data_IF_049287849724
#
_entry.id   IF_049287849724
#
_cell.length_a   1.000
_cell.length_b   1.000
_cell.length_c   1.000
_cell.angle_alpha   90.00
_cell.angle_beta   90.00
_cell.angle_gamma   90.00
#
_symmetry.space_group_name_H-M   'P 1'
#
loop_
_entity.id
_entity.type
_entity.pdbx_description
1 polymer ?
#
# COMPACT_ATOMS: atom_id res chain seq x y z
N UNK A 1 -54.85 -15.52 7.08
CA UNK A 1 -54.88 -16.18 5.60
C UNK A 1 -55.84 -15.34 5.19
N UNK A 2 -55.23 -14.36 4.57
CA UNK A 2 -55.89 -13.83 2.95
C UNK A 2 -54.76 -13.66 2.10
N UNK A 3 -54.36 -13.55 0.88
CA UNK A 3 -55.78 -13.94 -0.04
C UNK A 3 -54.47 -12.79 -0.62
N UNK A 4 -53.92 -13.51 -1.92
CA UNK A 4 -53.93 -13.90 -3.14
C UNK A 4 -54.27 -12.54 -4.15
N UNK A 5 -53.10 -12.30 -5.15
CA UNK A 5 -53.01 -11.15 -6.46
C UNK A 5 -53.08 -10.41 -6.67
N UNK A 6 -52.76 -9.78 -7.89
CA UNK A 6 -51.72 -9.98 -8.44
C UNK A 6 -50.98 -8.24 -9.73
N UNK A 7 -50.06 -8.86 -10.77
CA UNK A 7 -49.86 -8.56 -12.08
C UNK A 7 -50.71 -6.41 -12.62
N UNK A 8 -50.15 -6.29 -13.38
CA UNK A 8 -50.00 -6.07 -14.56
C UNK A 8 -49.43 -4.59 -15.25
N UNK A 9 -48.45 -4.45 -16.22
CA UNK A 9 -48.48 -4.30 -17.55
C UNK A 9 -49.09 -3.15 -17.72
N UNK A 10 -48.04 -2.43 -18.87
CA UNK A 10 -48.23 -1.53 -20.12
C UNK A 10 -47.23 -0.31 -19.87
N UNK A 11 -46.22 -0.60 -21.24
CA UNK A 11 -46.31 -0.66 -22.21
C UNK A 11 -46.26 1.31 -22.55
N UNK A 12 -45.58 1.74 -23.58
CA UNK A 12 -45.36 2.99 -24.82
C UNK A 12 -45.24 3.99 -24.22
N UNK A 13 -44.20 5.49 -24.83
CA UNK A 13 -43.87 5.15 -26.48
C UNK A 13 -42.90 6.36 -26.71
N UNK A 14 -41.84 5.87 -27.63
CA UNK A 14 -41.12 6.52 -28.35
C UNK A 14 -41.26 8.38 -28.84
N UNK A 15 -40.38 8.99 -28.92
CA UNK A 15 -40.18 9.79 -29.92
C UNK A 15 -38.95 10.30 -29.87
N UNK A 16 -37.76 10.70 -30.46
CA UNK A 16 -36.67 11.26 -31.22
C UNK A 16 -36.35 12.23 -31.73
N UNK A 17 -34.96 13.09 -31.81
CA UNK A 17 -35.01 13.88 -32.24
C UNK A 17 -33.14 14.46 -32.04
N UNK A 18 -32.60 14.88 -33.38
CA UNK A 18 -31.06 14.76 -33.52
C UNK A 18 -30.61 16.39 -32.96
N UNK A 19 -29.11 16.40 -33.41
CA UNK A 19 -28.71 17.66 -33.00
C UNK A 19 -27.61 17.78 -32.59
N UNK A 20 -26.03 17.23 -32.80
CA UNK A 20 -24.47 17.57 -33.51
C UNK A 20 -24.36 18.63 -32.95
N UNK A 21 -22.50 18.79 -32.51
CA UNK A 21 -21.65 19.18 -32.78
C UNK A 21 -20.99 19.87 -31.13
N UNK A 22 -20.09 19.43 -30.54
CA UNK A 22 -19.20 19.91 -29.76
C UNK A 22 -18.74 19.57 -29.05
N UNK A 23 -16.94 19.55 -28.84
CA UNK A 23 -15.97 19.38 -27.79
C UNK A 23 -15.74 20.44 -26.82
N UNK A 24 -15.54 19.65 -25.34
CA UNK A 24 -14.95 19.55 -24.56
C UNK A 24 -15.02 18.82 -23.33
N UNK A 25 -14.23 17.98 -22.80
CA UNK A 25 -13.97 17.17 -21.78
C UNK A 25 -13.39 18.43 -20.93
N UNK A 26 -13.94 18.68 -20.12
CA UNK A 26 -13.76 19.65 -18.61
C UNK A 26 -14.95 18.75 -17.58
N UNK A 27 -14.70 17.50 -16.88
CA UNK A 27 -15.13 17.40 -15.54
C UNK A 27 -14.22 17.40 -14.58
N UNK A 28 -14.82 18.82 -13.82
CA UNK A 28 -14.54 19.14 -12.60
C UNK A 28 -14.83 17.73 -11.80
N UNK A 29 -13.56 17.54 -10.98
CA UNK A 29 -13.34 16.07 -9.58
C UNK A 29 -13.72 17.41 -8.78
N UNK A 30 -14.98 17.38 -8.12
CA UNK A 30 -16.07 18.55 -7.32
C UNK A 30 -15.32 17.90 -5.81
N UNK A 31 -14.29 18.65 -5.35
CA UNK A 31 -14.30 18.41 -4.01
C UNK A 31 -15.40 18.55 -2.92
N UNK A 32 -15.49 17.06 -2.75
CA UNK A 32 -16.74 16.66 -1.28
C UNK A 32 -15.50 16.96 -0.42
N UNK A 33 -15.79 18.04 0.53
CA UNK A 33 -15.29 18.32 1.70
C UNK A 33 -15.82 17.67 2.55
N UNK A 34 -15.25 16.79 3.28
CA UNK A 34 -16.03 15.70 4.34
C UNK A 34 -15.47 16.59 5.67
N UNK A 35 -16.51 17.75 6.30
CA UNK A 35 -16.66 17.90 7.53
C UNK A 35 -16.86 16.57 8.73
N UNK A 36 -15.39 16.56 9.09
CA UNK A 36 -15.15 15.91 10.18
C UNK A 36 -15.05 16.34 11.10
N UNK A 37 -17.22 16.69 11.70
CA UNK A 37 -16.71 16.98 13.40
C UNK A 37 -18.36 16.43 13.69
N UNK A 38 -17.53 15.56 14.89
CA UNK A 38 -18.82 15.02 15.42
C UNK A 38 -19.15 13.58 15.24
N UNK A 39 -18.89 12.19 15.53
CA UNK A 39 -19.49 11.53 16.14
C UNK A 39 -18.33 10.39 16.36
N UNK A 40 -18.15 10.57 17.53
CA UNK A 40 -17.50 9.31 18.21
C UNK A 40 -18.05 8.31 18.59
N UNK A 41 -18.43 7.45 17.68
CA UNK A 41 -18.98 6.29 18.12
C UNK A 41 -18.15 5.49 19.25
N UNK A 42 -18.28 5.69 20.31
CA UNK A 42 -18.01 4.58 21.42
C UNK A 42 -18.15 3.29 21.25
N UNK A 43 -17.68 2.72 20.35
CA UNK A 43 -17.82 1.18 20.41
C UNK A 43 -16.85 0.75 21.88
N UNK A 44 -18.25 -0.26 22.76
CA UNK A 44 -18.21 -0.48 24.13
C UNK A 44 -16.67 -1.48 24.03
N UNK A 45 -15.24 -1.21 24.84
CA UNK A 45 -14.74 -2.28 25.08
C UNK A 45 -15.52 -3.26 25.56
N UNK A 46 -15.63 -4.79 25.00
CA UNK A 46 -15.91 -6.14 25.17
C UNK A 46 -14.44 -6.65 25.04
N UNK A 47 -14.56 -7.68 26.22
CA UNK A 47 -13.33 -8.14 26.94
C UNK A 47 -12.88 -9.07 25.72
N UNK A 48 -11.54 -8.92 25.34
CA UNK A 48 -10.79 -9.52 24.88
C UNK A 48 -10.21 -10.58 25.95
N UNK A 49 -10.77 -11.78 26.13
CA UNK A 49 -10.53 -12.52 27.18
C UNK A 49 -9.12 -13.49 26.63
N UNK A 50 -8.10 -13.16 27.05
CA UNK A 50 -6.84 -14.15 26.27
C UNK A 50 -7.18 -15.52 26.84
N UNK A 51 -7.61 -15.98 25.85
CA UNK A 51 -7.30 -17.85 25.99
C UNK A 51 -6.91 -18.62 25.02
N UNK A 52 -5.17 -18.28 24.40
CA UNK A 52 -4.73 -18.81 23.47
C UNK A 52 -3.65 -19.02 24.32
N UNK A 53 -3.58 -20.49 25.08
CA UNK A 53 -2.66 -21.83 24.86
C UNK A 53 -2.01 -22.07 23.15
N UNK A 54 -1.14 -20.99 22.85
CA UNK A 54 -0.70 -21.44 21.55
C UNK A 54 0.56 -22.38 22.40
N UNK A 55 0.17 -23.83 22.45
CA UNK A 55 0.89 -24.70 22.40
C UNK A 55 1.88 -24.95 21.16
N UNK A 56 3.37 -24.80 21.25
CA UNK A 56 4.04 -24.69 20.10
C UNK A 56 4.06 -26.43 19.42
N UNK A 57 2.58 -25.53 18.10
CA UNK A 57 2.82 -26.41 17.06
C UNK A 57 3.64 -26.30 16.27
N UNK A 58 4.75 -27.23 15.65
CA UNK A 58 5.77 -26.82 14.72
C UNK A 58 5.01 -26.86 13.38
N UNK A 59 4.45 -25.71 13.07
CA UNK A 59 4.11 -24.82 11.63
C UNK A 59 5.93 -24.76 10.42
N UNK A 60 6.09 -26.10 10.45
CA UNK A 60 6.61 -26.56 9.22
C UNK A 60 5.72 -26.09 7.99
N UNK A 61 5.29 -25.03 7.77
CA UNK A 61 4.82 -25.02 6.60
C UNK A 61 4.18 -23.83 6.05
N UNK A 62 4.45 -22.42 6.59
CA UNK A 62 4.18 -21.32 5.94
C UNK A 62 5.89 -21.35 5.39
N UNK A 63 6.21 -22.24 4.96
CA UNK A 63 7.53 -21.96 4.14
C UNK A 63 6.91 -20.97 2.94
N UNK A 64 6.96 -19.46 2.92
CA UNK A 64 7.67 -19.15 1.99
C UNK A 64 8.76 -19.86 2.00
N UNK A 65 8.68 -21.12 0.72
CA UNK A 65 9.79 -22.12 0.25
C UNK A 65 10.39 -20.40 -0.49
N UNK A 66 11.18 -20.02 0.09
CA UNK A 66 12.75 -19.57 -0.99
C UNK A 66 13.49 -20.97 -1.88
N UNK A 67 12.38 -20.84 -2.37
CA UNK A 67 12.52 -21.79 -4.12
C UNK A 67 13.14 -21.01 -4.56
N UNK A 68 14.51 -20.47 -4.55
CA UNK A 68 15.70 -20.13 -4.90
C UNK A 68 15.65 -20.12 -6.34
N UNK A 69 14.75 -20.18 -7.32
CA UNK A 69 15.01 -20.69 -8.72
C UNK A 69 15.35 -19.39 -9.02
N UNK A 70 16.67 -19.17 -9.31
CA UNK A 70 17.44 -18.56 -10.11
C UNK A 70 17.16 -16.81 -9.75
N UNK A 71 17.66 -16.32 -8.70
CA UNK A 71 17.88 -15.11 -8.51
C UNK A 71 18.72 -15.14 -9.71
N UNK A 72 18.43 -13.96 -10.50
CA UNK A 72 18.98 -12.99 -11.10
C UNK A 72 19.94 -12.07 -9.73
N UNK A 73 21.05 -12.64 -9.35
CA UNK A 73 21.99 -11.73 -8.25
C UNK A 73 21.90 -10.49 -8.42
N UNK A 74 21.16 -9.47 -7.46
CA UNK A 74 21.72 -7.99 -7.37
C UNK A 74 23.01 -8.24 -7.57
N UNK A 75 23.32 -7.11 -8.78
CA UNK A 75 24.49 -6.97 -9.44
C UNK A 75 25.70 -6.08 -8.46
N UNK A 76 26.87 -7.03 -7.93
CA UNK A 76 27.49 -6.45 -7.18
C UNK A 76 27.75 -5.01 -7.24
N UNK A 77 27.37 -4.54 -6.20
CA UNK A 77 28.28 -2.65 -6.54
C UNK A 77 29.19 -2.52 -6.77
N UNK A 78 29.45 -1.79 -7.70
CA UNK A 78 30.76 -1.27 -8.19
C UNK A 78 31.03 -0.36 -7.50
N UNK A 79 32.37 -0.18 -6.82
CA UNK A 79 32.89 0.97 -6.00
C UNK A 79 33.16 2.60 -6.61
N UNK A 80 31.70 3.32 -6.62
CA UNK A 80 31.81 4.47 -7.08
C UNK A 80 31.92 5.27 -6.34
N UNK A 81 32.51 5.51 -5.53
CA UNK A 81 32.77 6.42 -4.45
C UNK A 81 31.33 7.28 -4.07
N UNK A 82 31.85 6.66 -2.26
CA UNK A 82 30.89 7.79 -1.41
C UNK A 82 29.25 7.99 -1.53
N UNK A 83 28.80 7.12 -2.18
CA UNK A 83 27.29 7.49 -2.27
C UNK A 83 26.75 6.66 -1.17
N UNK A 84 25.99 7.48 0.18
CA UNK A 84 25.56 7.25 1.15
C UNK A 84 24.23 7.04 0.46
N UNK A 85 23.25 5.48 0.61
CA UNK A 85 22.02 5.01 0.59
C UNK A 85 21.19 5.78 2.03
N UNK A 86 20.68 7.03 2.18
CA UNK A 86 19.70 7.29 2.99
C UNK A 86 18.26 6.75 2.70
N UNK A 87 17.90 5.83 3.21
CA UNK A 87 16.40 5.52 3.33
C UNK A 87 15.90 6.87 4.08
N UNK A 88 14.19 7.57 3.82
CA UNK A 88 13.54 7.81 4.85
C UNK A 88 13.18 7.20 5.75
N UNK A 89 13.90 8.14 7.38
CA UNK A 89 13.91 7.12 8.34
C UNK A 89 12.36 7.15 8.95
N UNK A 90 11.89 6.37 9.96
CA UNK A 90 10.69 6.27 10.55
C UNK A 90 10.71 7.33 11.39
N UNK A 91 8.97 8.12 11.61
CA UNK A 91 8.85 9.26 11.92
C UNK A 91 8.94 9.26 13.71
N UNK A 92 8.91 7.63 14.29
CA UNK A 92 8.86 7.75 15.60
C UNK A 92 9.92 6.03 16.12
N UNK A 93 10.29 6.07 17.12
CA UNK A 93 10.40 4.45 17.67
C UNK A 93 9.32 3.75 18.16
N UNK A 94 9.67 2.56 18.55
CA UNK A 94 8.25 2.34 19.28
C UNK A 94 7.96 2.45 20.47
N UNK A 95 8.52 3.16 21.75
CA UNK A 95 8.84 3.78 22.85
C UNK A 95 8.58 5.24 22.67
N UNK A 96 8.55 5.69 21.21
CA UNK A 96 8.24 6.91 21.66
C UNK A 96 6.43 7.54 20.56
N UNK A 97 6.02 8.55 21.39
CA UNK A 97 4.59 9.08 20.63
C UNK A 97 4.93 9.53 18.98
N UNK A 98 3.23 8.37 18.66
CA UNK A 98 3.43 8.73 17.23
C UNK A 98 2.92 10.16 17.03
N UNK A 99 4.02 11.28 15.89
CA UNK A 99 3.41 12.39 15.48
C UNK A 99 1.94 12.56 14.82
N UNK A 100 1.30 13.46 15.59
CA UNK A 100 0.09 13.91 14.81
C UNK A 100 0.19 13.86 13.01
N UNK A 101 -0.75 13.40 12.59
CA UNK A 101 -0.84 13.37 11.48
C UNK A 101 -1.46 14.51 11.11
N UNK A 102 -0.72 15.08 9.86
CA UNK A 102 -0.99 16.93 8.79
C UNK A 102 -1.83 16.14 7.92
N UNK A 103 -2.20 17.10 7.12
CA UNK A 103 -2.77 17.27 5.81
C UNK A 103 -1.93 17.14 4.76
N UNK A 104 -0.71 18.03 5.06
CA UNK A 104 0.52 17.89 4.27
C UNK A 104 1.18 16.81 4.03
N UNK A 105 1.16 16.25 5.28
CA UNK A 105 1.74 14.71 5.27
C UNK A 105 1.33 13.44 4.70
N UNK A 106 0.10 13.67 4.64
CA UNK A 106 -0.92 13.08 3.83
C UNK A 106 -0.77 13.28 2.16
N UNK A 107 -1.03 14.42 1.42
CA UNK A 107 -0.37 14.85 0.71
C UNK A 107 0.43 14.62 0.44
N UNK A 108 2.01 15.13 0.66
CA UNK A 108 2.91 14.16 0.37
C UNK A 108 3.00 12.90 0.00
N UNK A 109 2.81 11.54 0.92
CA UNK A 109 2.22 10.30 0.80
C UNK A 109 2.05 9.98 -0.36
N UNK A 110 0.67 10.75 -0.46
CA UNK A 110 -0.13 10.91 -1.69
C UNK A 110 0.47 10.81 -3.31
N UNK A 111 1.43 12.03 -3.73
CA UNK A 111 2.26 12.40 -4.21
C UNK A 111 3.45 11.42 -4.43
N UNK A 112 3.69 10.85 -3.45
CA UNK A 112 4.49 9.61 -3.62
C UNK A 112 4.20 8.33 -4.27
N UNK A 113 2.81 8.05 -3.90
CA UNK A 113 2.19 7.07 -3.80
C UNK A 113 1.70 7.07 -5.65
N UNK A 114 1.15 8.22 -5.89
CA UNK A 114 0.99 8.35 -7.63
C UNK A 114 2.24 8.69 -8.41
N UNK A 115 3.37 9.31 -8.34
CA UNK A 115 4.63 9.53 -8.61
C UNK A 115 4.89 8.10 -9.07
N UNK A 116 5.40 7.21 -8.19
CA UNK A 116 5.99 5.98 -8.00
C UNK A 116 5.12 4.97 -8.68
N UNK A 117 3.47 5.01 -8.85
CA UNK A 117 2.91 4.21 -9.41
C UNK A 117 2.92 4.59 -11.40
N UNK A 118 3.25 6.14 -11.16
CA UNK A 118 3.55 6.76 -12.90
C UNK A 118 4.71 5.82 -13.56
N UNK A 119 5.79 5.85 -12.87
CA UNK A 119 6.59 5.38 -12.75
C UNK A 119 7.34 3.91 -12.99
N UNK A 120 6.45 2.79 -12.56
CA UNK A 120 6.36 1.64 -12.14
C UNK A 120 5.56 1.03 -13.70
N UNK A 121 4.70 2.33 -13.68
CA UNK A 121 3.68 1.92 -15.12
C UNK A 121 2.63 0.81 -14.54
N UNK A 122 2.17 0.88 -13.03
CA UNK A 122 0.98 0.03 -12.76
C UNK A 122 -0.19 0.89 -13.50
N UNK A 123 -1.27 -0.44 -13.10
CA UNK A 123 -2.64 -0.44 -13.76
C UNK A 123 -3.28 0.31 -12.43
N UNK A 124 -4.10 1.20 -12.76
CA UNK A 124 -4.99 2.19 -11.97
C UNK A 124 -5.73 1.49 -11.08
N UNK A 125 -6.32 -0.05 -11.53
CA UNK A 125 -6.60 -0.58 -9.87
C UNK A 125 -5.57 -0.96 -8.85
N UNK A 126 -4.51 -0.76 -9.09
CA UNK A 126 -3.52 -1.30 -8.57
C UNK A 126 -2.74 -0.47 -7.77
N UNK A 127 -2.92 0.81 -7.97
CA UNK A 127 -2.72 2.11 -8.03
C UNK A 127 -4.10 2.77 -6.72
N UNK A 128 -5.06 2.30 -6.85
CA UNK A 128 -5.94 2.30 -5.65
C UNK A 128 -6.07 1.30 -4.86
N UNK A 129 -5.54 -0.07 -4.87
CA UNK A 129 -5.61 -0.71 -3.94
C UNK A 129 -4.33 -0.12 -2.70
N UNK A 130 -3.28 0.20 -3.50
CA UNK A 130 -1.91 0.72 -3.09
C UNK A 130 -2.27 1.65 -1.92
N UNK A 131 -3.14 2.38 -2.40
CA UNK A 131 -3.99 4.31 -1.76
C UNK A 131 -5.26 3.94 -0.95
N UNK A 132 -5.75 2.40 -1.32
CA UNK A 132 -6.74 1.93 0.16
C UNK A 132 -5.78 1.47 1.32
N UNK A 133 -4.89 0.54 0.70
CA UNK A 133 -4.16 -0.42 2.04
C UNK A 133 -3.34 0.91 2.68
N UNK A 134 -2.87 2.23 2.02
CA UNK A 134 -1.98 3.36 3.04
C UNK A 134 -2.86 3.70 3.65
N UNK A 135 -4.33 4.19 3.41
CA UNK A 135 -5.22 4.53 4.11
C UNK A 135 -5.53 3.97 5.10
N UNK A 136 -5.99 2.40 5.42
CA UNK A 136 -5.98 1.97 6.17
C UNK A 136 -4.70 1.36 7.19
N UNK A 137 -3.98 0.90 6.86
CA UNK A 137 -2.87 0.66 7.74
C UNK A 137 -2.02 1.67 8.25
N UNK A 138 -1.84 2.92 7.53
CA UNK A 138 -1.51 4.14 7.97
C UNK A 138 -1.96 5.38 8.08
N UNK A 139 -2.78 5.72 7.74
CA UNK A 139 -3.64 6.64 7.22
C UNK A 139 -2.87 7.75 6.25
N UNK A 140 -2.00 7.20 5.80
CA UNK A 140 -1.44 7.90 4.69
C UNK A 140 0.17 8.15 5.47
N UNK A 141 0.27 7.98 7.00
CA UNK A 141 1.69 8.27 7.35
C UNK A 141 2.97 7.95 7.28
N UNK A 142 4.02 8.14 6.22
CA UNK A 142 5.26 7.72 5.93
C UNK A 142 6.02 7.21 7.49
N UNK A 143 6.52 6.09 7.30
CA UNK A 143 7.70 5.76 8.15
C UNK A 143 7.17 5.09 9.50
N UNK A 144 5.99 4.78 9.29
CA UNK A 144 5.06 4.43 11.10
C UNK A 144 5.72 2.83 11.34
N UNK A 145 5.68 3.34 12.29
CA UNK A 145 5.88 1.94 13.31
C UNK A 145 5.00 1.00 14.06
N UNK A 146 4.86 0.06 13.72
CA UNK A 146 2.88 -0.43 13.96
C UNK A 146 3.51 -0.90 15.26
N UNK A 147 2.54 -0.96 16.48
CA UNK A 147 2.72 -0.97 18.16
C UNK A 147 1.49 -1.46 18.77
N UNK A 148 0.49 -1.90 17.71
CA UNK A 148 -0.72 -2.45 18.73
C UNK A 148 -0.19 -4.14 18.98
N UNK A 149 -0.74 -4.37 20.05
CA UNK A 149 -0.52 -5.38 20.95
C UNK A 149 -0.60 -6.56 19.93
N UNK A 150 -1.43 -6.74 18.78
CA UNK A 150 -1.29 -7.87 17.60
C UNK A 150 0.22 -7.61 16.57
N UNK A 151 0.10 -6.64 16.50
CA UNK A 151 1.83 -6.14 15.18
C UNK A 151 2.84 -6.66 15.97
N UNK A 152 2.84 -6.06 17.25
CA UNK A 152 4.13 -6.60 18.35
C UNK A 152 4.26 -8.28 18.50
N UNK A 153 3.36 -8.42 18.66
CA UNK A 153 2.95 -10.25 18.77
C UNK A 153 3.20 -10.98 17.69
N UNK A 154 2.36 -10.29 16.07
CA UNK A 154 3.08 -11.19 15.17
C UNK A 154 4.32 -10.94 15.12
N UNK A 155 4.76 -9.59 15.00
CA UNK A 155 6.36 -9.16 14.26
C UNK A 155 7.29 -10.13 15.36
N UNK A 156 7.16 -10.33 17.06
CA UNK A 156 8.14 -10.93 18.00
C UNK A 156 8.11 -12.74 17.40
N UNK A 157 6.70 -13.18 16.86
CA UNK A 157 6.74 -14.29 16.44
C UNK A 157 7.35 -15.28 15.19
N UNK A 158 7.05 -13.77 14.60
CA UNK A 158 7.78 -13.69 13.02
C UNK A 158 9.28 -13.53 13.46
N UNK A 159 9.89 -12.75 14.20
CA UNK A 159 11.82 -13.02 14.48
C UNK A 159 12.13 -14.04 14.80
N UNK A 160 11.45 -14.96 15.67
CA UNK A 160 12.01 -16.21 16.13
C UNK A 160 11.69 -17.34 15.12
N UNK A 161 11.11 -17.05 14.41
CA UNK A 161 10.70 -18.60 13.39
C UNK A 161 11.99 -18.13 12.07
N UNK A 162 12.32 -17.02 11.83
CA UNK A 162 13.20 -15.87 10.84
C UNK A 162 14.12 -15.78 11.18
N UNK A 163 14.63 -15.64 11.93
CA UNK A 163 16.25 -14.85 12.42
C UNK A 163 17.30 -15.60 11.90
N UNK A 164 17.55 -16.91 11.90
CA UNK A 164 18.38 -17.26 11.44
C UNK A 164 18.59 -17.16 9.94
N UNK A 165 17.53 -16.90 9.10
CA UNK A 165 18.02 -16.42 8.21
C UNK A 165 18.43 -15.10 7.48
N UNK A 166 18.82 -14.33 9.02
CA UNK A 166 19.23 -13.55 8.70
C UNK A 166 20.65 -13.09 9.61
N UNK A 167 21.48 -14.75 9.77
CA UNK A 167 22.56 -14.50 10.72
C UNK A 167 23.51 -13.57 10.42
N UNK A 168 23.85 -13.65 9.04
CA UNK A 168 24.38 -12.22 8.64
C UNK A 168 24.48 -10.79 8.80
N UNK A 169 22.84 -10.61 9.33
CA UNK A 169 22.71 -9.18 9.59
C UNK A 169 22.76 -8.70 10.48
N UNK A 170 23.46 -7.57 10.93
CA UNK A 170 24.16 -6.59 11.69
C UNK A 170 22.70 -6.63 13.22
N UNK A 171 21.54 -6.46 12.41
CA UNK A 171 20.75 -6.64 13.43
C UNK A 171 19.81 -7.59 13.68
N UNK A 172 20.12 -8.68 13.39
CA UNK A 172 19.79 -10.46 13.60
C UNK A 172 19.38 -10.53 14.91
N UNK A 173 20.11 -10.15 15.91
CA UNK A 173 20.04 -10.09 17.41
C UNK A 173 19.04 -9.65 18.04
N UNK A 174 18.68 -8.25 17.45
CA UNK A 174 17.89 -7.41 17.92
C UNK A 174 16.26 -7.17 17.41
N UNK A 175 15.58 -8.39 18.14
CA UNK A 175 14.27 -8.00 18.21
C UNK A 175 13.63 -6.62 18.10
N UNK A 176 13.47 -5.78 18.53
CA UNK A 176 13.22 -4.29 19.35
C UNK A 176 13.33 -3.93 17.72
N UNK A 177 14.48 -4.15 16.82
CA UNK A 177 14.22 -3.57 15.43
C UNK A 177 13.34 -4.68 14.17
N UNK A 178 12.77 -5.53 14.07
CA UNK A 178 12.49 -6.50 13.44
C UNK A 178 11.00 -6.53 13.93
N UNK A 179 9.94 -5.06 13.63
CA UNK A 179 8.70 -5.01 13.66
C UNK A 179 8.22 -4.94 12.61
N UNK A 180 6.93 -4.19 12.45
CA UNK A 180 6.19 -3.48 10.78
C UNK A 180 6.04 -2.28 11.49
N UNK A 181 6.39 -2.17 9.66
CA UNK A 181 6.78 -0.83 9.59
C UNK A 181 5.79 -0.14 8.72
N UNK A 182 5.86 0.79 8.26
CA UNK A 182 5.50 1.62 6.51
C UNK A 182 4.25 1.76 6.40
N UNK A 183 3.84 2.03 5.00
CA UNK A 183 2.49 2.76 4.70
C UNK A 183 1.38 1.54 4.85
N UNK A 184 2.06 0.08 4.92
CA UNK A 184 0.89 -0.84 4.56
C UNK A 184 1.35 -2.07 5.59
N UNK A 185 1.72 -1.75 6.71
CA UNK A 185 1.97 -2.68 7.67
C UNK A 185 2.97 -3.80 7.62
N UNK A 186 3.68 -3.79 6.66
CA UNK A 186 5.13 -4.75 6.36
C UNK A 186 5.88 -5.22 7.48
N UNK A 187 5.36 -6.66 7.33
CA UNK A 187 6.38 -7.28 9.21
C UNK A 187 7.64 -7.28 8.40
N UNK A 188 8.76 -6.64 8.80
CA UNK A 188 10.22 -6.65 8.51
C UNK A 188 10.37 -8.22 8.06
N UNK A 189 10.48 -9.04 8.88
CA UNK A 189 10.63 -10.19 8.93
C UNK A 189 10.32 -11.02 7.33
N UNK A 190 9.88 -10.54 6.72
CA UNK A 190 9.60 -10.94 5.31
C UNK A 190 9.55 -10.20 4.59
N UNK A 191 9.29 -9.13 4.56
CA UNK A 191 9.88 -7.74 3.85
C UNK A 191 11.20 -7.71 3.60
N UNK A 192 12.03 -7.72 4.10
CA UNK A 192 13.42 -7.20 4.21
C UNK A 192 14.27 -8.33 3.30
N UNK A 193 13.80 -9.46 3.36
CA UNK A 193 14.18 -10.62 2.18
C UNK A 193 14.11 -10.72 0.81
N UNK A 194 13.04 -9.60 0.51
CA UNK A 194 12.25 -9.26 -0.88
C UNK A 194 13.08 -7.30 -1.36
N UNK A 195 13.99 -7.06 -0.32
CA UNK A 195 14.57 -5.78 -0.33
C UNK A 195 16.28 -6.26 -0.44
N UNK A 196 16.19 -6.31 0.48
CA UNK A 196 18.04 -7.20 0.57
C UNK A 196 18.16 -7.86 2.12
N UNK A 197 18.19 -9.09 2.16
CA UNK A 197 18.61 -9.59 3.51
C UNK A 197 19.79 -9.16 4.74
N UNK A 198 20.53 -8.30 4.33
CA UNK A 198 21.73 -7.28 5.22
C UNK A 198 21.28 -6.30 5.43
N UNK A 199 20.30 -5.86 5.06
CA UNK A 199 19.69 -3.99 5.33
C UNK A 199 19.30 -4.19 6.75
N UNK A 200 19.36 -2.76 7.26
CA UNK A 200 18.22 -2.84 8.31
C UNK A 200 16.52 -2.54 7.78
N UNK A 201 16.07 -3.49 8.80
CA UNK A 201 14.67 -3.50 8.66
C UNK A 201 13.70 -2.65 8.89
N UNK A 202 14.42 -1.04 9.44
CA UNK A 202 14.05 -0.22 9.49
C UNK A 202 13.85 0.71 8.05
N UNK A 203 14.32 -0.04 6.87
CA UNK A 203 14.28 0.66 5.63
C UNK A 203 13.27 0.76 4.87
N UNK A 204 11.66 -0.36 5.47
CA UNK A 204 10.73 0.00 5.47
C UNK A 204 9.90 0.97 5.94
N UNK A 205 10.56 1.77 6.49
CA UNK A 205 9.78 3.28 6.84
C UNK A 205 10.36 3.93 5.74
N UNK A 206 10.83 3.97 4.59
CA UNK A 206 10.63 4.90 3.41
C UNK A 206 9.83 4.07 2.20
N UNK A 207 8.59 5.28 2.44
CA UNK A 207 7.68 5.01 1.43
C UNK A 207 7.64 4.61 -0.02
N UNK A 208 8.81 5.01 -0.95
CA UNK A 208 9.08 4.45 -1.95
C UNK A 208 9.06 2.75 -2.23
N UNK A 209 10.12 2.02 -0.53
CA UNK A 209 10.50 0.49 -0.82
C UNK A 209 9.39 0.42 -0.53
N UNK A 210 8.41 0.67 -0.02
CA UNK A 210 7.32 0.11 0.47
C UNK A 210 6.29 -0.41 -0.65
N UNK A 211 6.70 0.79 -1.52
CA UNK A 211 5.65 0.59 -2.75
C UNK A 211 5.97 -0.25 -3.74
N UNK A 212 7.73 -0.81 -3.61
CA UNK A 212 8.42 -1.51 -4.63
C UNK A 212 8.27 -2.81 -4.03
N UNK A 213 8.28 -2.68 -2.93
CA UNK A 213 7.60 -4.31 -2.06
C UNK A 213 6.87 -4.72 -2.08
N UNK A 214 5.81 -3.75 -2.08
CA UNK A 214 4.60 -4.53 -1.96
C UNK A 214 4.22 -4.97 -3.88
N UNK A 215 4.99 -4.35 -4.51
CA UNK A 215 4.53 -4.40 -6.18
C UNK A 215 5.41 -6.17 -5.96
N UNK A 216 6.64 -6.34 -5.23
CA UNK A 216 7.21 -7.50 -5.30
C UNK A 216 7.00 -8.80 -5.28
N UNK A 217 6.04 -8.30 -4.14
CA UNK A 217 5.13 -9.22 -3.12
C UNK A 217 3.71 -9.65 -3.89
N UNK A 218 3.00 -8.86 -3.94
CA UNK A 218 2.09 -8.90 -5.42
C UNK A 218 2.52 -9.96 -6.67
N UNK A 219 3.89 -9.52 -7.24
CA UNK A 219 4.59 -10.49 -8.27
C UNK A 219 4.21 -12.01 -7.75
N UNK A 220 5.27 -12.12 -6.87
CA UNK A 220 5.67 -13.52 -6.03
C UNK A 220 4.32 -14.03 -5.85
N UNK A 221 3.35 -13.43 -4.76
CA UNK A 221 1.77 -14.15 -4.92
C UNK A 221 1.23 -14.49 -6.35
N UNK A 222 1.43 -13.78 -7.59
CA UNK A 222 0.41 -13.93 -8.70
C UNK A 222 1.18 -14.95 -9.23
N UNK A 223 2.78 -15.16 -9.37
CA UNK A 223 3.77 -16.34 -10.22
C UNK A 223 2.89 -17.61 -9.10
N UNK A 224 2.91 -17.52 -8.06
CA UNK A 224 2.45 -18.92 -6.99
C UNK A 224 0.98 -19.24 -7.55
N UNK A 225 -0.14 -18.18 -7.79
CA UNK A 225 -1.08 -18.25 -7.63
C UNK A 225 -1.29 -19.08 -9.57
N UNK A 226 -0.40 -18.52 -10.47
CA UNK A 226 -0.83 -18.80 -11.97
C UNK A 226 -0.29 -19.89 -12.07
N UNK A 227 0.95 -20.66 -11.08
CA UNK A 227 1.88 -21.94 -11.13
C UNK A 227 0.98 -23.17 -11.07
N UNK A 228 -0.30 -22.90 -10.69
CA UNK A 228 -1.39 -23.88 -10.95
C UNK A 228 -1.53 -24.70 -9.23
N UNK A 229 -1.93 -25.85 -9.04
CA UNK A 229 -2.29 -26.52 -7.80
C UNK A 229 -0.74 -26.16 -6.93
N UNK A 230 -1.54 -25.49 -5.48
CA UNK A 230 -0.92 -24.97 -4.50
C UNK A 230 -0.76 -26.08 -3.54
N UNK A 231 0.43 -26.93 -2.81
CA UNK A 231 0.12 -27.32 -1.51
C UNK A 231 -0.41 -26.69 -0.53
N UNK A 232 -1.12 -27.19 0.46
CA UNK A 232 -1.22 -26.22 1.39
C UNK A 232 -1.19 -27.91 2.22
N UNK A 233 -1.10 -27.22 3.86
CA UNK A 233 -1.78 -28.36 5.08
C UNK A 233 -2.86 -27.79 6.10
N UNK A 234 -3.65 -28.89 6.29
CA UNK A 234 -5.04 -28.55 7.13
C UNK A 234 -4.36 -28.57 8.56
N UNK A 235 -5.33 -28.62 9.19
CA UNK A 235 -5.32 -28.18 10.84
C UNK A 235 -4.50 -29.42 11.51
N UNK A 236 -4.63 -30.73 10.82
CA UNK A 236 -3.64 -31.95 11.27
C UNK A 236 -2.75 -32.44 10.75
N UNK A 237 -1.95 -31.55 10.06
CA UNK A 237 -0.81 -31.39 9.24
C UNK A 237 -1.18 -32.40 7.73
N UNK A 238 -2.10 -32.87 7.08
CA UNK A 238 -2.64 -33.23 5.77
C UNK A 238 -2.40 -32.78 4.73
N UNK A 239 -2.04 -32.63 4.00
CA UNK A 239 -1.63 -31.92 2.66
C UNK A 239 -2.75 -32.20 1.92
N UNK A 240 -3.09 -31.16 1.12
CA UNK A 240 -4.05 -31.20 0.29
C UNK A 240 -3.35 -29.76 -0.75
N UNK A 241 -3.85 -30.23 -2.14
CA UNK A 241 -4.04 -29.26 -3.26
C UNK A 241 -5.21 -28.17 -3.11
N UNK A 242 -4.99 -27.03 -3.38
CA UNK A 242 -5.80 -25.73 -3.74
C UNK A 242 -5.73 -25.16 -5.41
N UNK A 243 -6.32 -24.38 -5.96
CA UNK A 243 -6.24 -23.67 -6.97
C UNK A 243 -7.20 -22.38 -6.49
N UNK A 244 -6.63 -21.10 -6.69
CA UNK A 244 -7.13 -19.96 -6.65
C UNK A 244 -6.72 -19.49 -8.04
N UNK A 245 -8.11 -18.28 -8.09
CA UNK A 245 -7.95 -17.34 -9.19
C UNK A 245 -7.27 -16.11 -8.67
N UNK A 246 -6.70 -15.16 -9.92
CA UNK A 246 -5.11 -14.43 -9.44
C UNK A 246 -6.09 -13.42 -9.63
N UNK A 247 -7.04 -13.11 -8.27
CA UNK A 247 -7.98 -12.09 -7.68
C UNK A 247 -7.35 -11.11 -6.94
N UNK A 248 -7.67 -9.25 -7.25
CA UNK A 248 -7.33 -8.28 -6.03
C UNK A 248 -7.32 -8.60 -4.95
N UNK A 249 -8.43 -9.58 -4.41
CA UNK A 249 -8.75 -10.15 -3.02
C UNK A 249 -7.31 -11.24 -2.55
N UNK A 250 -7.43 -12.19 -3.85
CA UNK A 250 -6.61 -13.05 -3.26
C UNK A 250 -5.01 -12.76 -3.22
N UNK A 251 -4.14 -12.08 -3.99
CA UNK A 251 -3.12 -11.31 -4.26
C UNK A 251 -3.18 -10.70 -2.92
N UNK A 252 -3.90 -9.65 -2.43
CA UNK A 252 -3.67 -8.65 -1.16
C UNK A 252 -3.87 -9.67 0.04
N UNK A 253 -4.75 -11.02 -0.05
CA UNK A 253 -4.80 -11.62 0.89
C UNK A 253 -3.26 -12.67 1.56
N UNK A 254 -2.90 -12.98 -0.16
CA UNK A 254 -1.15 -13.23 0.28
C UNK A 254 -0.17 -12.53 0.42
N UNK A 255 -0.32 -11.12 0.20
CA UNK A 255 0.92 -9.99 0.29
C UNK A 255 1.03 -9.79 1.79
N UNK A 256 -0.60 -8.83 2.36
CA UNK A 256 -0.66 -8.52 3.38
C UNK A 256 -1.17 -9.45 4.60
N UNK A 257 -1.94 -10.45 4.32
CA UNK A 257 -2.21 -11.52 5.11
C UNK A 257 -1.12 -12.23 5.52
N UNK A 258 -0.18 -12.73 4.64
CA UNK A 258 0.95 -14.02 4.52
C UNK A 258 0.09 -14.77 4.42
N UNK A 259 -0.94 -15.10 3.83
CA UNK A 259 -1.81 -16.63 3.35
C UNK A 259 -2.26 -17.02 2.48
N UNK A 260 -2.18 -17.09 1.39
CA UNK A 260 -2.56 -18.30 0.26
C UNK A 260 -3.31 -19.59 0.95
N UNK A 261 -2.87 -20.68 1.81
CA UNK A 261 -3.26 -20.92 2.10
C UNK A 261 -4.73 -21.06 3.07
N UNK A 262 -5.70 -21.93 3.49
CA UNK A 262 -7.01 -21.87 4.20
C UNK A 262 -6.39 -22.46 5.77
N UNK A 263 -7.09 -21.39 7.08
CA UNK A 263 -6.53 -21.47 7.95
C UNK A 263 -7.56 -22.13 8.85
N UNK A 264 -7.17 -22.56 10.27
CA UNK A 264 -8.04 -23.02 11.05
C UNK A 264 -9.47 -21.79 11.65
N UNK A 265 -9.13 -20.57 11.07
CA UNK A 265 -9.98 -19.70 11.31
C UNK A 265 -10.41 -18.96 9.89
N UNK A 266 -11.14 -20.07 8.92
CA UNK A 266 -11.98 -19.24 7.95
C UNK A 266 -12.71 -18.60 8.07
N UNK A 267 -13.90 -18.18 9.87
CA UNK A 267 -14.86 -17.60 9.40
C UNK A 267 -14.09 -16.01 9.67
N UNK A 268 -12.98 -16.18 10.16
CA UNK A 268 -12.74 -14.75 10.01
C UNK A 268 -11.98 -14.24 9.22
N UNK A 269 -11.25 -15.07 8.41
CA UNK A 269 -10.99 -14.77 6.95
C UNK A 269 -12.43 -14.33 5.99
N UNK A 270 -13.60 -14.78 6.09
CA UNK A 270 -14.55 -14.32 5.34
C UNK A 270 -15.30 -13.26 5.95
N UNK A 271 -15.00 -12.74 7.23
CA UNK A 271 -15.76 -12.02 7.74
C UNK A 271 -14.37 -10.14 7.14
N UNK A 272 -13.45 -10.72 6.74
CA UNK A 272 -12.05 -10.18 6.64
C UNK A 272 -12.07 -9.77 4.88
N UNK A 273 -12.69 -10.71 3.76
CA UNK A 273 -13.43 -11.06 2.79
C UNK A 273 -14.17 -9.62 2.14
N UNK A 274 -15.28 -9.81 3.34
CA UNK A 274 -16.16 -8.95 3.57
C UNK A 274 -16.24 -7.53 3.25
N UNK A 275 -15.34 -7.20 4.24
CA UNK A 275 -14.45 -5.63 4.86
C UNK A 275 -14.16 -5.27 3.37
N UNK A 276 -12.82 -6.05 3.25
CA UNK A 276 -12.27 -5.61 2.02
C UNK A 276 -12.79 -5.33 0.37
N UNK A 277 -14.05 -6.45 0.68
CA UNK A 277 -14.86 -6.12 -0.50
C UNK A 277 -15.63 -5.35 -0.65
N UNK A 278 -16.27 -4.01 0.47
CA UNK A 278 -16.89 -3.34 0.33
C UNK A 278 -15.68 -2.16 0.10
N UNK A 279 -14.56 -2.02 0.84
CA UNK A 279 -13.91 -1.20 0.81
C UNK A 279 -13.00 -1.04 -0.63
N UNK A 280 -12.72 -2.17 -1.44
CA UNK A 280 -12.51 -1.90 -3.00
C UNK A 280 -13.76 -1.55 -4.03
N UNK A 281 -14.74 -2.43 -3.61
CA UNK A 281 -15.69 -1.75 -4.51
C UNK A 281 -16.32 0.21 -4.46
N UNK A 282 -15.99 0.59 -2.79
CA UNK A 282 -16.21 1.68 -2.85
C UNK A 282 -15.09 2.10 -3.22
N UNK A 283 -14.03 2.02 -3.56
CA UNK A 283 -12.68 2.66 -4.47
C UNK A 283 -12.95 2.60 -5.89
N UNK A 284 -13.54 1.87 -6.40
CA UNK A 284 -13.69 1.25 -7.71
C UNK A 284 -13.06 0.69 -7.93
N UNK A 285 -12.29 -0.84 -7.32
CA UNK A 285 -11.68 -1.73 -7.53
C UNK A 285 -12.81 -2.81 -7.89
N UNK A 286 -12.73 -3.75 -8.74
CA UNK A 286 -13.61 -4.54 -8.40
C UNK A 286 -12.62 -5.67 -7.84
N UNK A 287 -13.23 -6.54 -6.57
CA UNK A 287 -12.05 -7.25 -6.03
C UNK A 287 -11.84 -8.61 -6.75
N UNK A 288 -13.14 -9.47 -7.08
CA UNK A 288 -12.81 -10.45 -7.64
C UNK A 288 -12.36 -10.67 -9.38
N UNK A 289 -11.99 -9.13 -9.84
CA UNK A 289 -11.14 -8.97 -11.30
C UNK A 289 -10.03 -9.75 -11.12
N UNK A 290 -10.03 -10.43 -12.39
CA UNK A 290 -8.24 -11.22 -12.85
C UNK A 290 -7.19 -10.62 -13.00
N UNK A 291 -6.42 -10.65 -12.36
CA UNK A 291 -5.08 -9.48 -11.94
C UNK A 291 -3.88 -10.30 -12.84
N UNK A 292 -3.41 -9.52 -14.01
CA UNK A 292 -2.61 -10.00 -14.76
C UNK A 292 -0.99 -9.27 -14.19
N UNK A 293 0.29 -9.82 -15.01
CA UNK A 293 1.66 -9.41 -14.18
C UNK A 293 1.71 -8.09 -15.22
N UNK A 294 0.92 -7.59 -16.48
CA UNK A 294 0.70 -6.36 -17.37
C UNK A 294 0.72 -4.99 -16.16
N UNK A 295 -0.14 -5.81 -15.10
CA UNK A 295 -0.78 -4.98 -14.47
C UNK A 295 -0.18 -4.13 -13.23
N UNK A 296 0.61 -5.08 -12.91
CA UNK A 296 1.58 -4.76 -11.64
C UNK A 296 3.04 -3.87 -12.13
N UNK A 297 2.70 -3.36 -13.39
CA UNK A 297 3.99 -2.79 -14.13
C UNK A 297 5.32 -3.78 -13.91
N UNK A 298 6.48 -2.21 -13.98
CA UNK A 298 7.91 -2.61 -14.13
C UNK A 298 8.87 -2.05 -13.11
N UNK A 299 9.67 -2.49 -12.14
CA UNK A 299 10.96 -0.89 -11.88
C UNK A 299 11.10 -0.90 -12.75
N UNK A 300 11.34 1.06 -12.70
CA UNK A 300 12.13 1.89 -13.47
C UNK A 300 13.43 1.70 -13.41
N UNK A 301 14.14 1.86 -14.72
CA UNK A 301 15.67 1.15 -14.37
C UNK A 301 16.73 2.66 -14.95
N UNK A 302 15.67 3.96 -15.21
CA UNK A 302 16.31 4.99 -15.66
C UNK A 302 15.40 5.80 -15.00
N UNK A 303 16.12 7.38 -14.51
CA UNK A 303 15.46 8.48 -14.71
C UNK A 303 14.54 9.37 -15.74
N UNK A 304 13.49 10.07 -15.63
CA UNK A 304 12.89 10.22 -16.69
C UNK A 304 13.29 10.96 -17.80
N UNK A 305 14.70 11.59 -17.72
CA UNK A 305 15.78 12.27 -18.50
C UNK A 305 16.42 11.07 -18.97
N UNK A 306 16.38 10.12 -18.51
CA UNK A 306 17.04 8.93 -18.99
C UNK A 306 18.54 8.41 -18.55
N UNK A 307 18.78 8.71 -17.60
CA UNK A 307 20.01 8.38 -16.71
C UNK A 307 19.66 7.02 -16.26
N UNK A 308 20.49 5.95 -16.62
CA UNK A 308 20.41 4.25 -15.41
C UNK A 308 20.09 4.55 -14.55
N UNK A 309 19.68 3.68 -13.61
CA UNK A 309 20.10 3.59 -12.59
C UNK A 309 20.32 1.91 -12.39
N UNK A 310 21.72 1.84 -11.94
CA UNK A 310 21.97 0.80 -12.08
C UNK A 310 22.16 -0.62 -10.69
N UNK A 311 21.85 0.04 -9.54
CA UNK A 311 20.97 -0.49 -8.86
C UNK A 311 19.67 0.01 -8.14
N UNK A 312 19.25 -0.68 -7.50
CA UNK A 312 17.77 0.06 -6.44
C UNK A 312 18.40 0.95 -5.22
N UNK A 313 19.00 1.12 -4.95
CA UNK A 313 19.72 2.50 -4.50
C UNK A 313 19.37 3.59 -4.90
N UNK A 314 20.20 3.70 -6.28
CA UNK A 314 20.17 5.12 -7.44
C UNK A 314 19.05 4.95 -7.74
N UNK A 315 17.77 3.86 -7.60
CA UNK A 315 16.45 3.79 -7.92
C UNK A 315 15.74 4.67 -7.23
N UNK A 316 15.93 4.02 -5.81
CA UNK A 316 15.01 4.95 -5.15
C UNK A 316 15.48 6.31 -4.90
N UNK A 317 16.85 6.92 -4.38
CA UNK A 317 17.26 8.43 -4.66
C UNK A 317 16.68 8.82 -5.74
N UNK A 318 16.55 8.28 -7.02
CA UNK A 318 16.52 9.19 -8.19
C UNK A 318 14.99 8.99 -8.47
N UNK A 319 14.15 8.78 -7.60
CA UNK A 319 12.16 8.96 -7.27
C UNK A 319 12.56 9.58 -6.30
N UNK A 320 13.12 9.71 -5.34
CA UNK A 320 12.76 10.93 -3.90
C UNK A 320 13.19 12.25 -4.84
N UNK A 321 14.50 12.14 -5.69
CA UNK A 321 14.63 13.81 -6.42
C UNK A 321 14.19 13.80 -7.79
N UNK A 322 13.13 13.35 -8.50
CA UNK A 322 11.91 13.20 -9.16
C UNK A 322 10.83 14.12 -8.12
N UNK A 323 10.06 13.58 -7.15
CA UNK A 323 9.09 14.24 -6.35
C UNK A 323 9.54 15.04 -5.35
N UNK A 324 11.19 15.13 -5.13
CA UNK A 324 11.17 16.74 -4.54
C UNK A 324 11.65 17.79 -5.62
N UNK A 325 12.19 17.25 -6.88
CA UNK A 325 11.65 18.55 -8.06
C UNK A 325 10.49 18.92 -8.30
N UNK A 326 8.93 17.69 -8.24
CA UNK A 326 7.91 17.86 -8.23
C UNK A 326 7.11 19.16 -7.28
N UNK A 327 7.56 19.01 -6.03
CA UNK A 327 7.34 19.77 -4.55
C UNK A 327 7.77 20.83 -4.80
N UNK A 328 8.94 21.22 -5.42
CA UNK A 328 10.18 22.48 -5.64
C UNK A 328 8.84 23.10 -6.64
N UNK A 329 8.43 22.52 -7.66
CA UNK A 329 7.79 23.55 -8.79
C UNK A 329 6.37 23.56 -8.56
N UNK A 330 5.82 22.38 -7.44
CA UNK A 330 4.74 23.11 -7.26
C UNK A 330 4.39 24.55 -5.79
N UNK A 331 6.06 24.51 -5.30
CA UNK A 331 6.18 25.94 -4.09
C UNK A 331 6.26 27.02 -4.70
N UNK A 332 6.91 26.48 -5.73
CA UNK A 332 7.47 28.10 -6.73
C UNK A 332 5.73 28.59 -7.25
N UNK A 333 4.92 27.51 -7.96
CA UNK A 333 3.55 28.21 -8.33
C UNK A 333 2.99 28.45 -7.48
N UNK A 334 2.79 28.36 -5.89
CA UNK A 334 1.96 28.97 -5.11
C UNK A 334 2.57 29.98 -4.53
N UNK A 335 3.82 30.38 -4.45
CA UNK A 335 4.51 31.46 -4.22
C UNK A 335 4.17 32.50 -4.72
N UNK A 336 4.22 32.14 -6.68
CA UNK A 336 3.72 33.29 -7.36
C UNK A 336 2.19 33.89 -7.51
N UNK A 337 1.20 32.59 -6.90
CA UNK A 337 0.05 32.98 -7.06
C UNK A 337 -0.41 33.66 -5.95
N UNK A 338 0.16 33.32 -4.72
CA UNK A 338 -0.03 34.40 -3.50
C UNK A 338 0.75 35.56 -3.35
N UNK A 339 1.67 36.25 -4.53
CA UNK A 339 2.34 37.43 -3.85
C UNK A 339 1.13 37.99 -5.65
N UNK A 340 1.18 37.13 -6.82
CA UNK A 340 -0.06 38.14 -7.74
C UNK A 340 -1.22 38.18 -6.72
N UNK A 341 -2.21 37.68 -6.06
CA UNK A 341 -2.87 37.98 -5.22
C UNK A 341 -2.63 39.23 -4.24
N UNK A 342 -1.36 39.49 -3.06
CA UNK A 342 -1.01 40.28 -2.99
C UNK A 342 -1.40 42.05 -3.85
N UNK A 343 -0.19 41.56 -4.74
CA UNK A 343 -0.29 42.50 -5.98
C UNK A 343 -1.49 43.20 -6.38
N UNK A 344 -2.49 41.94 -6.48
CA UNK A 344 -3.94 42.17 -6.97
C UNK A 344 -4.63 43.50 -5.67
N UNK A 345 -4.52 42.78 -4.46
CA UNK A 345 -5.19 43.07 -3.19
C UNK A 345 -4.23 44.64 -3.22
N UNK A 346 -2.99 45.07 -3.22
CA UNK A 346 -2.49 46.02 -2.67
C UNK A 346 -2.71 47.53 -4.39
N UNK A 347 -2.85 46.50 -5.35
CA UNK A 347 -3.40 47.65 -6.52
C UNK A 347 -5.44 47.90 -5.98
N UNK A 348 -5.61 47.41 -5.49
CA UNK A 348 -7.33 47.80 -5.34
C UNK A 348 -7.51 48.90 -4.02
N UNK A 349 -6.45 48.51 -3.41
CA UNK A 349 -6.36 49.11 -2.12
C UNK A 349 -5.94 50.73 -2.09
N UNK A 350 -5.00 50.79 -3.39
CA UNK A 350 -4.72 52.30 -3.86
C UNK A 350 -5.32 52.68 -4.66
N UNK A 351 -6.05 52.05 -5.72
CA UNK A 351 -6.93 52.70 -6.91
C UNK A 351 -8.74 53.46 -5.92
N UNK A 352 -8.51 53.15 -4.47
CA UNK A 352 -9.81 53.32 -3.96
C UNK A 352 -9.95 54.45 -2.98
N UNK A 353 -8.82 55.51 -3.55
CA UNK A 353 -8.66 56.68 -2.66
C UNK A 353 -8.79 58.09 -3.71
N UNK A 354 -9.61 57.68 -4.67
CA UNK A 354 -9.58 59.16 -5.52
C UNK A 354 -10.93 59.68 -5.92
N UNK A 355 -11.10 58.98 -5.24
CA UNK A 355 -13.63 59.22 -5.32
C UNK A 355 -13.76 59.98 -3.91
N UNK A 356 -13.06 60.75 -2.88
CA UNK A 356 -13.31 61.76 -2.29
C UNK A 356 -12.72 63.13 -2.42
#
# INVERSE_FOLDING_TARGET
MRSLLPALLCCGLVAACNGDAGESETNDLRDEVIDSSGEAASIVDDELASDDDDAAEDDDDASVDADAGDNEAAPAAADDGDFEFLPKTCVHSLDEKRPRITKSSQERTKLVIRHVAKRLGIHNDFRKLLALIALRESSYQAGLVHRLSPDLNASYVSWRKMSKRYEDNPFADDPTVWQTYGLFGMNSNYFTLLWDKSADPRVLCDPIIDLLLYRRAAVRALRKINSGAIRCKDASGESFDITLEPTWFNIHRAVSGGKICPSKHEDRAATMRKYFVARATRSGIDPDAVVTMKMLGKEPTESEEGDAWDDQERMVMGLWEEIEAIESEEAEKLRAREEAKAARKAKRLRGGSDDE
#
